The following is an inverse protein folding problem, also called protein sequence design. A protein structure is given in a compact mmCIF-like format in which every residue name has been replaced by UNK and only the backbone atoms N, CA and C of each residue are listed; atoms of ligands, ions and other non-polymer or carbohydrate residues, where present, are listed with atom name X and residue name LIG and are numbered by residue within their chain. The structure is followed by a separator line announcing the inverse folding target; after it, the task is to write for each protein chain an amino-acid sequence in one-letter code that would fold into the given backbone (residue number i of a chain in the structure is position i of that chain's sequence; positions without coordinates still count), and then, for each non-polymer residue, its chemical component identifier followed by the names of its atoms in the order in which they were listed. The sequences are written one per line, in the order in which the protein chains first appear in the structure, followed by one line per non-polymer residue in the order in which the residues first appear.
data_IF_593444571218
#
_entry.id   IF_593444571218
#
_cell.length_a   1.000
_cell.length_b   1.000
_cell.length_c   1.000
_cell.angle_alpha   90.00
_cell.angle_beta   90.00
_cell.angle_gamma   90.00
#
_symmetry.space_group_name_H-M   'P 1'
#
loop_
_entity.id
_entity.type
_entity.pdbx_description
1 polymer ?
#
# COMPACT_ATOMS: atom_id res chain seq x y z
N UNK A 1 25.08 4.43 0.85
CA UNK A 1 23.53 4.03 0.22
C UNK A 1 24.31 3.02 -0.86
N UNK A 2 24.67 3.22 -1.94
CA UNK A 2 25.20 2.38 -3.34
C UNK A 2 26.13 1.06 -2.50
N UNK A 3 27.21 1.30 -1.39
CA UNK A 3 27.80 0.02 -1.13
C UNK A 3 26.44 -1.01 -1.05
N UNK A 4 25.21 -0.55 -0.29
CA UNK A 4 24.08 -1.70 0.48
C UNK A 4 23.37 -2.44 -0.73
N UNK A 5 22.81 -1.26 -1.53
CA UNK A 5 22.34 -1.98 -2.69
C UNK A 5 23.41 -3.18 -3.68
N UNK A 6 24.47 -2.24 -3.92
CA UNK A 6 25.70 -3.73 -4.46
C UNK A 6 25.80 -4.81 -3.69
N UNK A 7 25.70 -5.06 -2.43
CA UNK A 7 25.27 -6.02 -1.24
C UNK A 7 24.12 -7.07 -1.62
N UNK A 8 23.07 -5.68 -1.65
CA UNK A 8 21.87 -6.71 -1.42
C UNK A 8 21.72 -7.18 -3.37
N UNK A 9 22.41 -6.75 -4.19
CA UNK A 9 22.63 -7.36 -5.37
C UNK A 9 23.24 -8.85 -5.62
N UNK A 10 24.52 -8.73 -4.89
CA UNK A 10 25.35 -9.74 -5.01
C UNK A 10 25.12 -10.97 -3.77
N UNK A 11 24.61 -10.32 -3.19
CA UNK A 11 23.95 -11.24 -2.11
C UNK A 11 23.01 -12.07 -2.23
N UNK A 12 22.11 -11.23 -3.09
CA UNK A 12 20.53 -11.94 -3.94
C UNK A 12 20.69 -12.84 -4.95
N UNK A 13 21.90 -12.31 -5.97
CA UNK A 13 22.64 -13.48 -7.04
C UNK A 13 23.33 -14.61 -6.75
N UNK A 14 24.03 -14.33 -5.65
CA UNK A 14 24.97 -15.15 -5.35
C UNK A 14 24.15 -16.61 -4.49
N UNK A 15 22.95 -15.98 -3.86
CA UNK A 15 21.81 -17.20 -3.11
C UNK A 15 21.12 -17.77 -4.13
N UNK A 16 21.28 -17.15 -5.27
CA UNK A 16 20.36 -17.73 -6.32
C UNK A 16 21.47 -18.86 -6.69
N UNK A 17 22.89 -18.38 -6.86
CA UNK A 17 23.59 -19.52 -7.59
C UNK A 17 24.04 -20.83 -6.65
N UNK A 18 23.81 -20.35 -5.60
CA UNK A 18 24.18 -21.09 -4.51
C UNK A 18 22.98 -22.20 -4.19
N UNK A 19 21.79 -21.70 -4.73
CA UNK A 19 20.77 -22.71 -3.97
C UNK A 19 20.20 -23.73 -5.32
N UNK A 20 20.80 -23.66 -6.18
CA UNK A 20 20.44 -24.21 -7.60
C UNK A 20 19.33 -24.72 -8.02
N UNK A 21 18.20 -23.97 -7.25
CA UNK A 21 17.01 -24.41 -7.44
C UNK A 21 16.03 -23.07 -7.45
N UNK A 22 15.35 -22.89 -9.16
CA UNK A 22 14.90 -21.57 -8.83
C UNK A 22 13.49 -21.17 -8.08
N UNK A 23 12.86 -22.06 -7.55
CA UNK A 23 11.92 -22.11 -6.84
C UNK A 23 11.95 -21.04 -5.53
N UNK A 24 13.03 -21.25 -4.97
CA UNK A 24 13.60 -20.88 -3.68
C UNK A 24 13.19 -19.07 -3.89
N UNK A 25 14.16 -18.81 -5.27
CA UNK A 25 14.03 -17.45 -5.57
C UNK A 25 12.23 -17.19 -5.54
N UNK A 26 11.71 -17.48 -6.35
CA UNK A 26 10.30 -17.67 -6.52
C UNK A 26 9.41 -17.55 -5.45
N UNK A 27 10.03 -18.10 -4.61
CA UNK A 27 8.67 -17.92 -3.46
C UNK A 27 9.27 -16.93 -2.25
N UNK A 28 10.35 -16.87 -2.39
CA UNK A 28 10.83 -15.06 -1.58
C UNK A 28 9.29 -13.99 -1.49
N UNK A 29 8.95 -13.76 -2.68
CA UNK A 29 8.25 -12.68 -2.63
C UNK A 29 6.98 -12.93 -1.57
N UNK A 30 6.21 -14.29 -1.44
CA UNK A 30 5.10 -14.39 -0.83
C UNK A 30 5.85 -14.43 0.54
N UNK A 31 6.90 -14.52 1.21
CA UNK A 31 6.98 -14.10 2.37
C UNK A 31 7.13 -12.81 2.65
N UNK A 32 7.55 -12.11 2.20
CA UNK A 32 7.57 -10.63 2.04
C UNK A 32 5.85 -10.09 2.07
N UNK A 33 5.37 -10.72 0.93
CA UNK A 33 3.70 -9.90 0.98
C UNK A 33 3.19 -10.38 2.30
N UNK A 34 3.42 -11.29 2.74
CA UNK A 34 2.63 -12.45 3.98
C UNK A 34 3.62 -11.34 5.36
N UNK A 35 4.45 -11.34 5.72
CA UNK A 35 5.03 -10.24 6.87
C UNK A 35 4.53 -8.93 6.53
N UNK A 36 4.66 -8.11 4.89
CA UNK A 36 4.03 -6.85 5.37
C UNK A 36 2.40 -6.96 5.23
N UNK A 37 1.59 -7.58 5.07
CA UNK A 37 0.30 -7.91 5.12
C UNK A 37 -0.08 -8.12 6.54
N UNK A 38 0.77 -8.65 7.63
CA UNK A 38 0.51 -8.53 8.79
C UNK A 38 0.82 -7.71 9.90
N UNK A 39 2.43 -6.44 9.01
CA UNK A 39 2.23 -5.37 9.71
C UNK A 39 1.15 -4.09 9.35
N UNK A 40 0.26 -4.78 8.24
CA UNK A 40 -0.24 -3.72 7.69
C UNK A 40 -2.39 -3.85 8.24
N UNK A 41 -2.02 -4.95 9.09
CA UNK A 41 -3.34 -5.28 9.95
C UNK A 41 -2.76 -4.26 11.26
N UNK A 42 -2.05 -3.43 11.13
CA UNK A 42 -2.58 -2.78 12.52
C UNK A 42 -3.00 -1.43 12.39
N UNK A 43 -4.53 -1.39 13.40
CA UNK A 43 -5.38 -0.21 13.00
C UNK A 43 -4.59 1.01 12.59
N UNK A 44 -5.09 1.93 11.45
CA UNK A 44 -4.69 3.41 11.93
C UNK A 44 -3.25 3.39 11.12
N UNK A 45 -2.60 2.81 10.23
CA UNK A 45 -1.27 2.68 9.72
C UNK A 45 -1.29 3.62 8.91
N UNK A 46 -1.89 3.88 8.11
CA UNK A 46 -2.76 5.18 7.04
C UNK A 46 -2.31 6.14 7.20
N UNK A 47 -3.34 6.59 8.70
CA UNK A 47 -3.84 7.74 9.50
C UNK A 47 -2.70 8.76 9.06
N UNK A 48 -1.54 8.10 9.26
CA UNK A 48 -0.26 9.11 9.76
C UNK A 48 0.23 9.65 8.22
N UNK A 49 -0.37 9.80 7.22
CA UNK A 49 0.21 9.54 5.81
C UNK A 49 -1.19 10.78 5.22
N UNK A 50 -2.66 10.48 5.88
CA UNK A 50 -3.45 11.51 5.48
C UNK A 50 -3.05 12.90 5.48
N UNK A 51 -3.29 14.10 4.92
CA UNK A 51 -3.25 15.42 5.35
C UNK A 51 -4.25 15.64 6.45
N UNK A 52 -3.97 16.68 7.14
CA UNK A 52 -4.83 16.77 8.36
C UNK A 52 -6.51 17.11 7.97
N UNK A 53 -7.23 17.47 7.05
CA UNK A 53 -8.31 17.62 7.13
C UNK A 53 -8.94 16.13 6.71
N UNK A 54 -8.21 14.82 5.73
CA UNK A 54 -8.96 13.81 6.10
C UNK A 54 -8.29 13.12 6.89
N UNK A 55 -7.63 13.73 7.68
CA UNK A 55 -7.38 12.80 9.03
C UNK A 55 -8.38 13.39 9.93
N UNK A 56 -9.03 14.26 9.52
CA UNK A 56 -9.86 15.00 10.91
C UNK A 56 -11.61 14.01 10.64
N UNK A 57 -11.93 13.73 9.14
CA UNK A 57 -12.83 13.55 8.55
C UNK A 57 -13.21 12.44 8.21
N UNK A 58 -12.29 11.78 7.82
CA UNK A 58 -12.18 9.96 7.26
C UNK A 58 -11.05 9.12 7.59
N UNK A 59 -11.12 9.21 8.81
CA UNK A 59 -10.21 8.45 9.15
C UNK A 59 -10.78 7.32 9.73
N UNK A 60 -11.94 6.79 9.96
CA UNK A 60 -12.39 5.88 9.80
C UNK A 60 -12.63 5.11 8.37
N UNK A 61 -12.51 5.62 7.34
CA UNK A 61 -12.75 5.30 5.95
C UNK A 61 -10.80 4.91 5.89
N UNK A 62 -10.01 5.56 5.73
CA UNK A 62 -8.54 5.24 6.07
C UNK A 62 -8.50 3.78 6.91
N UNK A 63 -9.23 3.53 7.78
CA UNK A 63 -8.77 1.90 8.43
C UNK A 63 -9.10 1.18 7.31
N UNK A 64 -10.31 1.02 7.11
CA UNK A 64 -10.73 0.34 6.60
C UNK A 64 -10.30 0.33 4.62
N UNK A 65 -9.89 1.43 4.56
CA UNK A 65 -8.77 0.94 3.07
C UNK A 65 -7.47 0.55 3.73
N UNK A 66 -6.99 0.82 5.03
CA UNK A 66 -5.54 0.16 5.16
C UNK A 66 -5.91 -1.61 5.44
N UNK A 67 -7.20 -2.00 5.71
CA UNK A 67 -7.28 -3.26 5.66
C UNK A 67 -7.63 -4.25 4.14
N UNK A 68 -8.10 -3.15 3.42
CA UNK A 68 -8.49 -4.12 2.11
C UNK A 68 -6.76 -4.02 1.39
N UNK A 69 -5.76 -2.99 1.90
CA UNK A 69 -4.32 -3.46 1.72
C UNK A 69 -4.11 -4.54 2.42
N UNK A 70 -4.06 -4.83 3.19
CA UNK A 70 -3.49 -5.89 4.27
C UNK A 70 -4.08 -7.39 3.52
N UNK A 71 -5.55 -7.51 3.00
CA UNK A 71 -6.08 -8.33 2.55
C UNK A 71 -5.73 -8.50 0.71
N UNK A 72 -4.86 -7.35 0.44
CA UNK A 72 -4.21 -7.30 -0.84
C UNK A 72 -3.26 -8.02 -0.61
N UNK A 73 -2.12 -7.63 0.28
CA UNK A 73 -0.84 -8.20 0.53
C UNK A 73 -1.19 -9.71 0.49
N UNK A 74 -1.99 -9.96 1.56
CA UNK A 74 -2.35 -11.78 1.72
C UNK A 74 -2.59 -12.32 0.70
N UNK A 75 -3.58 -12.03 -0.12
CA UNK A 75 -4.01 -12.67 -1.38
C UNK A 75 -2.79 -12.56 -2.42
N UNK A 76 -1.46 -11.41 -2.29
CA UNK A 76 -0.51 -11.55 -3.25
C UNK A 76 0.82 -12.61 -2.88
N UNK A 77 0.44 -13.02 -1.92
CA UNK A 77 1.41 -14.01 -0.90
C UNK A 77 0.72 -15.07 -1.48
N UNK A 78 -0.50 -15.42 -1.05
CA UNK A 78 -1.14 -16.69 -1.46
C UNK A 78 -0.92 -16.86 -3.08
N UNK A 79 -1.24 -15.74 -4.14
CA UNK A 79 -1.36 -16.01 -5.16
C UNK A 79 0.45 -16.17 -6.05
N UNK A 80 1.30 -15.34 -5.52
CA UNK A 80 2.79 -15.62 -5.60
C UNK A 80 2.82 -17.50 -5.42
N UNK A 81 3.12 -17.59 -4.02
CA UNK A 81 2.89 -19.12 -3.77
C UNK A 81 2.21 -20.26 -4.66
N UNK A 82 1.40 -19.74 -5.01
CA UNK A 82 0.57 -20.98 -5.98
C UNK A 82 1.13 -20.82 -7.97
N UNK A 83 1.51 -20.15 -8.26
CA UNK A 83 1.85 -19.48 -9.09
C UNK A 83 3.92 -20.08 -9.48
N UNK A 84 4.29 -19.84 -8.41
CA UNK A 84 5.80 -20.74 -8.03
C UNK A 84 5.72 -22.45 -7.84
N UNK A 85 4.68 -22.41 -7.17
CA UNK A 85 4.65 -24.02 -7.05
C UNK A 85 4.41 -24.86 -8.03
N UNK A 86 3.26 -23.91 -9.22
CA UNK A 86 2.27 -24.68 -10.24
C UNK A 86 2.81 -24.50 -11.63
N UNK A 87 3.36 -23.12 -11.38
CA UNK A 87 4.11 -22.21 -13.53
C UNK A 87 5.86 -22.22 -13.09
N UNK A 88 6.06 -22.09 -14.82
CA UNK A 88 7.21 -22.58 -15.17
C UNK A 88 8.20 -20.52 -14.56
N UNK A 89 9.35 -20.81 -14.25
CA UNK A 89 10.03 -19.22 -14.14
C UNK A 89 9.97 -18.12 -15.24
N UNK A 90 9.47 -18.51 -16.58
CA UNK A 90 9.04 -17.77 -17.50
C UNK A 90 7.99 -17.22 -17.06
N UNK A 91 6.54 -18.48 -16.96
CA UNK A 91 5.30 -17.87 -16.97
C UNK A 91 5.05 -16.53 -15.31
N UNK A 92 5.93 -17.42 -14.60
CA UNK A 92 5.96 -16.26 -13.60
C UNK A 92 6.41 -15.39 -13.81
N UNK A 93 7.56 -14.85 -14.19
CA UNK A 93 8.64 -13.74 -14.86
C UNK A 93 7.22 -13.02 -15.35
N UNK A 94 6.87 -13.20 -16.03
CA UNK A 94 5.68 -12.19 -16.93
C UNK A 94 4.57 -11.66 -16.15
N UNK A 95 3.74 -12.61 -15.74
CA UNK A 95 2.94 -13.01 -14.73
C UNK A 95 2.98 -11.73 -13.64
N UNK A 96 3.97 -11.91 -12.64
CA UNK A 96 3.93 -11.33 -11.39
C UNK A 96 4.11 -10.34 -11.48
N UNK A 97 5.08 -9.35 -12.00
CA UNK A 97 5.24 -7.79 -12.33
C UNK A 97 4.21 -7.47 -12.20
N UNK A 98 3.12 -7.90 -13.94
CA UNK A 98 2.05 -7.23 -14.10
C UNK A 98 1.12 -6.96 -13.23
N UNK A 99 1.16 -8.56 -12.85
CA UNK A 99 0.00 -8.54 -11.17
C UNK A 99 0.46 -7.86 -10.29
N UNK A 100 1.47 -7.25 -9.90
CA UNK A 100 2.06 -7.17 -9.20
C UNK A 100 1.67 -5.39 -8.88
N UNK A 101 2.12 -4.55 -10.25
CA UNK A 101 1.38 -2.75 -10.76
C UNK A 101 0.46 -2.82 -11.10
N UNK A 102 -0.52 -3.47 -11.54
CA UNK A 102 -1.74 -3.61 -11.68
C UNK A 102 -2.66 -3.57 -10.81
N UNK A 103 -2.52 -4.60 -9.95
CA UNK A 103 -3.19 -4.61 -7.93
C UNK A 103 -2.72 -3.31 -7.36
N UNK A 104 -1.63 -3.48 -7.24
CA UNK A 104 -1.16 -2.15 -6.29
C UNK A 104 -1.50 -0.53 -6.96
N UNK A 105 -1.88 -0.21 -8.35
CA UNK A 105 -2.46 0.98 -9.11
C UNK A 105 -3.57 0.60 -8.32
N UNK A 106 -4.24 -0.23 -8.53
CA UNK A 106 -6.20 -0.16 -8.44
C UNK A 106 -6.33 -0.28 -6.78
N UNK A 107 -5.90 -0.77 -6.10
CA UNK A 107 -6.01 -0.35 -4.52
C UNK A 107 -5.80 1.02 -4.04
N UNK A 108 -4.47 1.83 -5.08
CA UNK A 108 -4.05 2.78 -4.46
C UNK A 108 -5.07 3.63 -4.95
N UNK A 109 -5.12 3.93 -6.26
CA UNK A 109 -6.57 4.62 -6.88
C UNK A 109 -8.26 4.25 -6.23
N UNK A 110 -8.42 3.60 -6.40
CA UNK A 110 -9.24 3.25 -4.91
C UNK A 110 -9.71 3.64 -3.66
N UNK A 111 -8.49 3.33 -2.87
CA UNK A 111 -8.30 4.16 -1.64
C UNK A 111 -8.49 5.55 -1.48
N UNK A 112 -7.44 6.14 -2.54
CA UNK A 112 -7.46 7.66 -3.18
C UNK A 112 -8.82 8.27 -3.14
N UNK A 113 -9.68 7.48 -3.86
CA UNK A 113 -11.39 7.64 -4.47
C UNK A 113 -12.43 8.02 -3.32
N UNK A 114 -12.13 6.66 -3.10
CA UNK A 114 -12.75 6.80 -1.31
C UNK A 114 -12.71 7.61 -0.48
N UNK A 115 -11.16 7.54 -0.32
CA UNK A 115 -11.07 8.72 0.93
C UNK A 115 -11.40 9.87 0.54
N UNK A 116 -11.46 10.48 -0.72
CA UNK A 116 -11.22 12.08 -1.24
C UNK A 116 -12.93 12.26 -1.41
N UNK A 117 -13.90 10.78 -1.99
CA UNK A 117 -15.29 11.43 -2.00
C UNK A 117 -15.90 10.94 -0.70
N UNK A 118 -15.41 10.19 0.69
CA UNK A 118 -15.85 10.21 2.12
C UNK A 118 -15.72 11.48 2.73
N UNK A 119 -14.40 12.27 2.13
CA UNK A 119 -14.07 13.40 2.95
C UNK A 119 -14.74 14.70 2.53
N UNK A 120 -15.29 14.46 1.16
CA UNK A 120 -15.62 15.96 0.50
C UNK A 120 -17.35 15.84 0.63
N UNK A 121 -17.65 14.79 0.92
CA UNK A 121 -19.50 14.34 1.11
C UNK A 121 -19.45 14.60 2.92
N UNK A 122 -18.40 14.36 3.58
CA UNK A 122 -18.19 15.09 4.77
C UNK A 122 -18.25 16.27 5.22
N UNK A 123 -17.21 16.92 4.08
CA UNK A 123 -17.35 18.29 4.50
C UNK A 123 -18.70 19.06 4.02
N UNK A 124 -19.40 18.76 2.98
CA UNK A 124 -20.53 19.54 2.21
C UNK A 124 -21.54 19.13 3.28
N UNK A 125 -22.00 18.11 3.94
CA UNK A 125 -23.07 18.01 5.30
C UNK A 125 -22.75 18.52 6.46
N UNK A 126 -21.05 19.44 6.84
CA UNK A 126 -21.38 19.84 7.98
C UNK A 126 -21.80 21.25 7.80
N UNK A 127 -22.64 21.56 8.78
CA UNK A 127 -23.09 22.84 8.94
C UNK A 127 -21.63 24.40 8.70
N UNK A 128 -21.55 25.31 8.77
CA UNK A 128 -20.63 26.50 7.94
C UNK A 128 -19.72 26.75 9.30
N UNK A 129 -20.36 26.83 10.85
CA UNK A 129 -19.45 27.07 11.75
C UNK A 129 -18.57 26.07 12.30
N UNK A 130 -19.02 24.98 12.11
CA UNK A 130 -18.37 23.66 12.35
C UNK A 130 -17.13 23.74 10.80
N UNK A 131 -17.48 24.22 9.55
CA UNK A 131 -16.45 24.03 9.06
C UNK A 131 -15.62 24.74 8.74
N UNK A 132 -15.86 25.84 9.37
CA UNK A 132 -14.92 27.04 9.37
C UNK A 132 -14.01 27.03 10.37
N UNK A 133 -14.20 26.44 11.56
CA UNK A 133 -13.58 25.94 12.45
C UNK A 133 -12.12 25.00 12.05
N UNK A 134 -12.69 23.99 11.09
CA UNK A 134 -12.06 22.62 11.06
C UNK A 134 -10.88 23.27 9.59
N UNK A 135 -11.41 24.21 8.92
CA UNK A 135 -10.62 25.05 7.82
C UNK A 135 -9.29 26.04 8.57
N UNK A 136 -9.75 26.44 9.82
CA UNK A 136 -8.40 27.02 10.27
C UNK A 136 -7.74 26.01 11.05
N UNK A 137 -8.12 25.13 11.81
CA UNK A 137 -7.03 23.91 12.27
C UNK A 137 -6.24 23.31 11.27
N UNK A 138 -7.04 23.46 10.12
CA UNK A 138 -6.22 22.87 9.18
C UNK A 138 -5.04 23.89 8.13
N UNK A 139 -5.47 24.84 8.63
CA UNK A 139 -4.64 25.93 8.35
C UNK A 139 -4.53 26.60 6.65
N UNK A 140 -6.30 26.65 6.29
CA UNK A 140 -6.40 26.64 4.56
C UNK A 140 -7.37 28.37 5.04
N UNK A 141 -7.59 28.70 6.00
CA UNK A 141 -8.26 30.17 6.14
C UNK A 141 -6.93 31.37 6.25
N UNK A 142 -6.17 31.27 6.46
CA UNK A 142 -5.08 32.01 6.47
C UNK A 142 -4.33 32.55 5.35
N UNK A 143 -4.23 31.88 4.31
CA UNK A 143 -3.51 32.12 3.24
C UNK A 143 -4.36 33.12 2.34
N UNK A 144 -5.44 33.63 2.39
CA UNK A 144 -6.81 34.34 1.35
C UNK A 144 -6.31 36.06 2.00
N UNK A 145 -5.06 36.27 2.48
CA UNK A 145 -4.51 37.88 2.71
C UNK A 145 -3.38 38.19 1.60
N UNK A 146 -2.98 38.36 0.57
CA UNK A 146 -1.86 38.51 -0.43
C UNK A 146 -2.74 39.25 -1.04
#
# INVERSE_FOLDING_TARGET
MEWLSLFLVLAAGSATIATDDPRFVLFKPSLIYGIVGAMMLRAGWMIRYLPGIAKAVSSDVAVVVGYCWAALMFLSAVLNALVAAVCTVQTWAMVMPIFGIVSKVAIFVGGFVAIRLATMRRIQAMPPNERESLLATAGMLMSKSA
#
